data_IF_138547682558
#
_entry.id   IF_138547682558
#
_cell.length_a   1.000
_cell.length_b   1.000
_cell.length_c   1.000
_cell.angle_alpha   90.00
_cell.angle_beta   90.00
_cell.angle_gamma   90.00
#
_symmetry.space_group_name_H-M   'P 1'
#
loop_
_entity.id
_entity.type
_entity.pdbx_description
1 polymer ?
#
# COMPACT_ATOMS: atom_id res chain seq x y z
N UNK A 1 39.03 20.18 6.50
CA UNK A 1 38.42 21.12 5.79
C UNK A 1 38.83 20.88 4.11
N UNK A 2 38.37 20.39 3.72
CA UNK A 2 38.77 19.61 2.28
C UNK A 2 37.54 19.48 1.90
N UNK A 3 36.19 19.14 2.38
CA UNK A 3 35.32 18.80 2.10
C UNK A 3 34.11 19.03 1.37
N UNK A 4 34.60 20.82 0.83
CA UNK A 4 33.42 21.44 0.32
C UNK A 4 33.87 21.57 -1.30
N UNK A 5 34.65 21.04 -1.66
CA UNK A 5 34.74 21.70 -3.56
C UNK A 5 34.83 20.41 -4.09
N UNK A 6 34.30 19.24 -3.79
CA UNK A 6 34.03 17.98 -4.59
C UNK A 6 32.72 17.51 -4.73
N UNK A 7 31.97 17.42 -5.25
CA UNK A 7 30.81 17.00 -5.56
C UNK A 7 30.22 15.93 -5.73
N UNK A 8 31.43 14.96 -6.14
CA UNK A 8 31.14 13.73 -6.56
C UNK A 8 32.01 12.86 -5.43
N UNK A 9 32.99 13.15 -4.59
CA UNK A 9 33.69 12.36 -3.51
C UNK A 9 32.89 12.63 -2.30
N UNK A 10 32.07 11.75 -2.46
CA UNK A 10 31.57 11.69 -1.00
C UNK A 10 31.99 10.15 -0.36
N UNK A 11 33.09 10.67 0.77
CA UNK A 11 33.84 9.80 1.43
C UNK A 11 32.56 9.64 2.96
N UNK A 12 32.14 8.93 2.43
CA UNK A 12 30.75 8.58 4.02
C UNK A 12 31.98 7.80 4.47
N UNK A 13 32.65 7.80 5.51
CA UNK A 13 33.43 7.28 6.91
C UNK A 13 32.82 6.09 7.29
N UNK A 14 33.20 4.38 7.15
CA UNK A 14 32.63 3.38 7.91
C UNK A 14 32.02 3.63 8.86
N UNK A 15 32.02 4.50 9.89
CA UNK A 15 31.42 4.30 11.11
C UNK A 15 29.59 5.47 10.98
N UNK A 16 29.80 5.53 9.81
CA UNK A 16 28.13 5.73 9.54
C UNK A 16 27.27 5.30 8.93
N UNK A 17 28.15 4.33 8.12
CA UNK A 17 26.92 3.25 7.53
C UNK A 17 26.16 2.32 8.64
N UNK A 18 27.74 1.84 9.00
CA UNK A 18 27.02 0.89 10.01
C UNK A 18 26.32 1.44 11.41
N UNK A 19 26.03 2.74 12.00
CA UNK A 19 25.42 3.43 12.62
C UNK A 19 23.80 3.51 12.12
N UNK A 20 23.77 3.86 10.57
CA UNK A 20 22.26 3.82 9.91
C UNK A 20 22.04 2.24 9.97
N UNK A 21 22.80 1.37 9.64
CA UNK A 21 22.12 -0.25 9.81
C UNK A 21 22.00 -0.35 11.28
N UNK A 22 22.41 0.11 12.81
CA UNK A 22 22.39 -0.47 13.25
C UNK A 22 21.78 0.79 14.55
N UNK A 23 20.88 1.65 13.78
CA UNK A 23 20.12 2.74 14.78
C UNK A 23 18.86 2.77 13.90
N UNK A 24 19.23 2.77 12.02
CA UNK A 24 17.75 2.26 11.92
C UNK A 24 17.23 1.59 11.76
N UNK A 25 16.70 0.58 13.28
CA UNK A 25 15.89 -0.25 12.84
C UNK A 25 14.27 0.78 13.01
N UNK A 26 13.59 0.31 11.86
CA UNK A 26 12.65 1.17 11.70
C UNK A 26 11.23 0.64 13.04
N UNK A 27 11.31 1.38 13.65
CA UNK A 27 10.36 1.08 14.59
C UNK A 27 8.96 1.23 13.66
N UNK A 28 8.13 0.15 13.71
CA UNK A 28 7.03 0.47 12.84
C UNK A 28 6.17 1.32 13.63
N UNK A 29 5.27 2.46 13.18
CA UNK A 29 4.69 3.33 13.77
C UNK A 29 3.21 3.11 13.50
N UNK A 30 2.33 2.91 14.87
CA UNK A 30 0.86 2.17 14.64
C UNK A 30 0.14 3.20 14.04
N UNK A 31 -0.47 2.84 13.48
CA UNK A 31 -1.15 3.95 11.59
C UNK A 31 -2.76 3.44 12.43
N UNK A 32 -3.31 3.20 13.42
CA UNK A 32 -4.70 2.61 12.86
C UNK A 32 -6.13 3.16 12.25
N UNK A 33 -6.55 2.43 11.69
CA UNK A 33 -7.77 3.23 11.19
C UNK A 33 -8.59 3.90 11.71
N UNK A 34 -8.97 5.04 11.63
CA UNK A 34 -9.95 6.04 12.23
C UNK A 34 -11.13 5.75 11.83
N UNK A 35 -11.63 5.52 10.16
CA UNK A 35 -13.10 5.43 9.67
C UNK A 35 -13.10 4.34 8.84
N UNK A 36 -13.94 3.64 8.63
CA UNK A 36 -13.83 3.22 7.63
C UNK A 36 -15.61 3.36 6.87
N UNK A 37 -15.65 2.75 5.22
CA UNK A 37 -16.84 3.02 4.69
C UNK A 37 -16.94 1.84 3.84
N UNK A 38 -17.87 1.42 3.87
CA UNK A 38 -17.89 0.17 2.57
C UNK A 38 -19.43 0.02 1.66
N UNK A 39 -18.60 0.33 0.32
CA UNK A 39 -19.94 0.86 -0.39
C UNK A 39 -20.20 -0.45 -1.08
N UNK A 40 -21.48 -1.01 -2.23
CA UNK A 40 -21.78 -1.62 -2.67
C UNK A 40 -22.12 -1.04 -4.24
N UNK A 41 -21.87 -0.70 -5.39
CA UNK A 41 -21.78 -0.21 -6.63
C UNK A 41 -22.25 -1.37 -8.35
N UNK A 42 -23.35 -0.74 -8.64
CA UNK A 42 -23.63 -1.23 -10.45
C UNK A 42 -22.57 -0.70 -11.34
N UNK A 43 -22.19 -1.29 -11.94
CA UNK A 43 -20.90 -0.96 -13.39
C UNK A 43 -22.00 -1.13 -14.59
N UNK A 44 -21.93 -0.50 -15.14
CA UNK A 44 -23.10 -0.61 -16.64
C UNK A 44 -22.24 0.26 -17.76
N UNK A 45 -22.62 -0.29 -18.73
CA UNK A 45 -21.91 0.23 -19.58
C UNK A 45 -21.86 1.79 -19.72
N UNK A 46 -23.06 2.22 -19.30
CA UNK A 46 -23.16 3.69 -19.05
C UNK A 46 -22.62 4.34 -17.76
N UNK A 47 -21.65 3.96 -16.85
CA UNK A 47 -21.11 4.10 -15.78
C UNK A 47 -21.02 3.27 -14.73
N UNK A 48 -20.76 3.80 -13.07
CA UNK A 48 -20.81 3.30 -12.44
C UNK A 48 -21.97 4.12 -11.14
N UNK A 49 -22.76 3.35 -10.05
CA UNK A 49 -23.72 3.75 -9.33
C UNK A 49 -23.77 3.43 -8.44
N UNK A 50 -23.31 4.13 -7.07
CA UNK A 50 -23.32 2.88 -5.78
C UNK A 50 -24.52 3.05 -5.41
N UNK A 51 -25.55 2.08 -4.64
CA UNK A 51 -26.92 2.01 -4.42
C UNK A 51 -26.80 1.49 -2.68
N UNK A 52 -25.93 1.32 -1.80
CA UNK A 52 -25.33 0.99 -0.54
C UNK A 52 -24.23 1.55 -0.57
N UNK A 53 -24.36 2.18 0.42
CA UNK A 53 -23.22 2.23 0.99
C UNK A 53 -23.44 2.46 2.83
N UNK A 54 -22.41 2.23 3.67
CA UNK A 54 -22.31 2.40 5.26
C UNK A 54 -21.17 2.86 5.52
N UNK A 55 -21.10 4.51 6.24
CA UNK A 55 -20.27 4.71 7.04
C UNK A 55 -20.53 4.91 8.18
N UNK A 56 -21.43 4.56 9.12
CA UNK A 56 -21.58 4.31 10.71
C UNK A 56 -20.66 3.06 10.49
N UNK A 57 -19.28 3.05 11.17
CA UNK A 57 -18.33 1.78 11.44
C UNK A 57 -17.58 2.09 12.87
N UNK A 58 -18.02 0.78 13.23
CA UNK A 58 -17.27 0.37 14.59
C UNK A 58 -16.37 0.10 14.32
N UNK A 59 -15.02 0.54 15.30
CA UNK A 59 -13.53 -0.11 15.01
C UNK A 59 -13.31 -0.72 16.61
N UNK A 60 -12.87 -2.36 16.10
CA UNK A 60 -12.58 -2.91 17.42
C UNK A 60 -11.08 -3.25 17.80
N UNK A 61 -10.02 -3.00 18.39
CA UNK A 61 -9.13 -3.40 18.55
C UNK A 61 -8.68 -4.70 18.66
N UNK A 62 -7.74 -5.67 18.33
CA UNK A 62 -7.33 -6.90 18.87
C UNK A 62 -7.58 -7.52 20.22
N UNK A 63 -7.45 -6.32 21.45
CA UNK A 63 -7.73 -6.61 22.27
C UNK A 63 -9.04 -6.82 22.82
N UNK A 64 -9.85 -6.45 22.05
CA UNK A 64 -11.41 -6.31 22.29
C UNK A 64 -11.76 -7.82 21.96
N UNK A 65 -11.14 -7.64 20.53
CA UNK A 65 -11.65 -9.12 19.70
C UNK A 65 -10.87 -10.53 20.71
N UNK A 66 -10.33 -10.55 21.22
CA UNK A 66 -10.05 -11.39 22.37
C UNK A 66 -10.66 -11.77 23.30
N UNK A 67 -10.61 -10.48 24.16
CA UNK A 67 -11.98 -10.49 25.00
C UNK A 67 -13.35 -11.10 24.91
N UNK A 68 -13.70 -11.32 23.80
CA UNK A 68 -14.80 -11.48 23.19
C UNK A 68 -15.16 -13.14 23.22
N UNK A 69 -13.95 -13.70 22.96
CA UNK A 69 -13.10 -15.36 22.73
C UNK A 69 -13.76 -15.60 21.20
N UNK A 70 -13.50 -14.38 20.63
CA UNK A 70 -14.00 -15.19 19.15
C UNK A 70 -12.41 -15.32 18.31
N UNK A 71 -12.59 -16.63 17.93
CA UNK A 71 -11.01 -16.69 17.08
C UNK A 71 -11.20 -16.15 15.69
N UNK A 72 -10.44 -15.05 15.19
CA UNK A 72 -9.96 -14.25 14.28
C UNK A 72 -9.12 -14.80 13.07
N UNK A 73 -8.15 -15.32 14.02
CA UNK A 73 -6.85 -16.08 13.31
C UNK A 73 -7.26 -17.50 12.88
N UNK A 74 -7.84 -18.00 12.01
CA UNK A 74 -8.67 -19.12 12.17
C UNK A 74 -7.48 -19.94 10.80
N UNK A 75 -6.63 -19.57 10.29
CA UNK A 75 -5.76 -19.70 9.31
C UNK A 75 -4.22 -19.39 9.39
N UNK A 76 -4.35 -19.02 11.11
CA UNK A 76 -2.61 -18.26 11.18
C UNK A 76 -2.32 -16.89 10.24
N UNK A 77 -3.11 -16.25 9.70
CA UNK A 77 -2.60 -14.91 8.76
C UNK A 77 -2.54 -14.03 9.88
N UNK A 78 -2.80 -14.02 10.92
CA UNK A 78 -2.04 -12.72 11.58
C UNK A 78 -1.10 -12.91 12.30
N UNK A 79 -0.75 -14.02 12.35
CA UNK A 79 0.49 -14.10 13.44
C UNK A 79 1.53 -13.38 13.47
N UNK A 80 1.51 -13.07 11.88
CA UNK A 80 3.29 -12.10 11.49
C UNK A 80 2.95 -10.73 11.69
N UNK A 81 1.80 -10.46 12.18
CA UNK A 81 1.30 -8.99 12.11
C UNK A 81 1.45 -8.96 14.16
N UNK A 82 1.48 -7.28 14.49
CA UNK A 82 1.65 -6.93 16.01
C UNK A 82 -0.27 -6.73 16.09
N UNK A 83 -0.29 -7.14 17.12
CA UNK A 83 -1.99 -7.07 17.62
C UNK A 83 -2.35 -5.46 17.11
N UNK A 84 -1.58 -4.27 17.70
CA UNK A 84 -1.74 -3.35 17.77
C UNK A 84 -2.17 -2.68 16.27
N UNK A 85 -1.30 -3.19 15.11
CA UNK A 85 -1.79 -3.03 13.74
C UNK A 85 -2.90 -3.31 13.20
N UNK A 86 -3.68 -4.45 13.91
CA UNK A 86 -4.97 -5.14 13.95
C UNK A 86 -6.28 -4.74 14.46
N UNK A 87 -7.03 -4.61 13.55
CA UNK A 87 -8.44 -3.59 13.75
C UNK A 87 -9.60 -4.97 13.22
N UNK A 88 -10.78 -5.58 13.37
CA UNK A 88 -11.88 -5.41 12.84
C UNK A 88 -13.38 -4.26 12.79
N UNK A 89 -13.36 -4.40 11.82
CA UNK A 89 -14.46 -3.53 11.19
C UNK A 89 -15.68 -3.96 11.22
N UNK A 90 -16.92 -3.14 11.93
CA UNK A 90 -17.96 -3.57 11.93
C UNK A 90 -18.92 -2.40 11.58
N UNK A 91 -19.60 -2.81 10.35
CA UNK A 91 -20.63 -1.35 9.70
C UNK A 91 -22.08 -1.79 10.49
N UNK A 92 -22.42 -0.96 10.10
CA UNK A 92 -24.51 -1.57 10.25
C UNK A 92 -24.81 -1.65 8.63
N UNK A 93 -25.95 -2.48 9.17
CA UNK A 93 -26.69 -3.06 7.74
C UNK A 93 -27.19 -2.10 7.32
N UNK A 94 -27.93 -1.51 7.16
CA UNK A 94 -28.84 -0.05 6.59
C UNK A 94 -27.95 0.72 6.11
N UNK A 95 -28.09 1.02 4.53
CA UNK A 95 -27.42 2.28 4.02
C UNK A 95 -27.68 3.18 4.59
N UNK A 96 -26.87 4.05 4.61
CA UNK A 96 -26.81 5.95 5.22
C UNK A 96 -28.15 6.87 4.63
N UNK A 97 -28.24 6.07 3.28
CA UNK A 97 -28.66 6.75 2.06
C UNK A 97 -30.13 6.18 1.62
N UNK A 98 -31.24 7.02 1.73
CA UNK A 98 -33.04 6.46 1.02
C UNK A 98 -32.29 6.16 -0.44
N UNK A 99 -33.26 5.19 -0.51
CA UNK A 99 -33.19 4.91 -2.37
C UNK A 99 -34.22 5.36 -3.04
N UNK A 100 -33.32 6.82 -3.64
CA UNK A 100 -34.39 7.56 -4.59
C UNK A 100 -33.47 7.60 -6.19
N UNK A 101 -34.09 6.73 -6.69
CA UNK A 101 -33.95 6.39 -8.01
C UNK A 101 -35.09 7.57 -9.01
N UNK A 102 -35.03 8.12 -10.17
CA UNK A 102 -35.93 8.51 -10.86
C UNK A 102 -36.70 7.52 -11.64
N UNK A 103 -37.73 7.26 -11.95
CA UNK A 103 -38.72 6.29 -12.62
C UNK A 103 -38.11 5.85 -14.20
N UNK A 104 -37.90 6.99 -14.74
CA UNK A 104 -37.08 6.77 -15.93
C UNK A 104 -35.56 6.20 -15.82
N UNK A 105 -34.70 6.31 -15.12
CA UNK A 105 -33.27 5.57 -14.78
C UNK A 105 -33.04 4.69 -14.18
N UNK A 106 -34.59 4.35 -13.49
CA UNK A 106 -34.60 2.69 -12.95
C UNK A 106 -35.22 2.00 -14.18
N UNK A 107 -36.13 2.84 -14.70
CA UNK A 107 -36.01 1.53 -16.20
C UNK A 107 -35.01 1.37 -16.91
N UNK A 108 -34.28 2.23 -17.26
CA UNK A 108 -33.27 2.24 -18.37
C UNK A 108 -32.03 0.85 -17.19
N UNK A 109 -31.93 1.53 -16.24
CA UNK A 109 -30.97 0.46 -15.19
C UNK A 109 -31.71 -0.76 -15.48
N UNK A 110 -32.70 -1.42 -15.30
CA UNK A 110 -33.44 -2.51 -15.97
C UNK A 110 -33.11 -3.23 -17.00
N UNK A 111 -33.15 -2.24 -17.89
CA UNK A 111 -32.90 -2.54 -19.28
C UNK A 111 -31.72 -2.80 -19.72
N UNK A 112 -30.51 -2.36 -18.73
CA UNK A 112 -29.13 -2.41 -19.12
C UNK A 112 -28.57 -4.00 -18.32
N UNK A 113 -29.51 -4.71 -17.73
CA UNK A 113 -29.39 -6.25 -17.43
C UNK A 113 -28.64 -6.93 -18.42
N UNK A 114 -29.52 -6.97 -19.70
CA UNK A 114 -29.38 -7.69 -20.77
C UNK A 114 -28.39 -7.10 -21.59
N UNK A 115 -27.35 -6.31 -20.85
CA UNK A 115 -26.19 -5.56 -21.75
C UNK A 115 -25.12 -6.68 -20.69
N UNK A 116 -25.65 -6.41 -19.42
CA UNK A 116 -24.43 -7.22 -18.26
C UNK A 116 -24.24 -6.12 -17.43
N UNK A 117 -24.81 -6.13 -16.57
CA UNK A 117 -24.76 -5.32 -14.80
C UNK A 117 -23.60 -6.11 -14.22
N UNK A 118 -22.36 -5.39 -13.04
CA UNK A 118 -21.62 -5.88 -12.64
C UNK A 118 -21.88 -5.37 -11.09
N UNK A 119 -21.81 -6.00 -10.06
CA UNK A 119 -22.10 -5.77 -8.59
C UNK A 119 -20.36 -5.31 -8.22
N UNK A 120 -19.77 -3.98 -7.77
CA UNK A 120 -18.99 -4.41 -7.66
C UNK A 120 -18.81 -3.41 -5.94
N UNK A 121 -18.10 -4.23 -5.08
CA UNK A 121 -18.21 -4.13 -3.88
C UNK A 121 -16.52 -2.98 -3.47
N UNK A 122 -16.53 -1.76 -2.62
CA UNK A 122 -15.74 -1.38 -2.56
C UNK A 122 -15.06 -1.13 -0.64
N UNK A 123 -13.98 -0.88 -0.12
CA UNK A 123 -13.92 -0.69 1.05
C UNK A 123 -13.07 0.34 1.12
N UNK A 124 -12.98 1.38 2.25
CA UNK A 124 -12.52 2.86 1.80
C UNK A 124 -11.93 3.12 3.40
N UNK A 125 -10.87 3.02 3.91
CA UNK A 125 -10.19 2.90 4.98
C UNK A 125 -9.70 4.05 5.32
N UNK A 126 -9.87 5.11 5.89
CA UNK A 126 -9.28 6.07 6.22
C UNK A 126 -7.78 5.92 7.78
N UNK A 127 -7.28 6.78 7.56
CA UNK A 127 -6.01 6.53 8.77
C UNK A 127 -5.44 7.82 8.44
N UNK A 128 -4.79 8.52 9.84
CA UNK A 128 -4.02 9.94 9.62
C UNK A 128 -2.58 9.67 8.87
N UNK A 129 -2.10 8.96 8.41
CA UNK A 129 -0.87 8.40 7.57
C UNK A 129 -0.67 7.44 6.64
N UNK A 130 0.44 7.46 5.41
CA UNK A 130 0.99 8.62 5.40
C UNK A 130 0.13 9.95 5.04
N UNK A 131 0.56 11.28 5.30
CA UNK A 131 0.03 12.37 4.77
C UNK A 131 -0.18 12.41 2.86
N UNK A 132 -1.38 13.15 2.46
CA UNK A 132 -1.34 12.50 0.63
C UNK A 132 -2.22 11.11 0.37
N UNK A 133 -2.13 10.09 1.56
CA UNK A 133 -2.66 9.52 1.29
C UNK A 133 -3.19 8.69 2.88
N UNK A 134 -4.15 9.30 2.97
CA UNK A 134 -4.92 8.81 4.37
C UNK A 134 -5.74 7.70 4.03
N UNK A 135 -6.71 8.05 2.97
CA UNK A 135 -7.54 7.33 2.47
C UNK A 135 -6.85 6.03 1.53
N UNK A 136 -7.06 4.99 1.65
CA UNK A 136 -6.79 3.20 1.37
C UNK A 136 -8.31 3.02 0.98
N UNK A 137 -8.15 2.57 -0.35
CA UNK A 137 -9.41 1.88 -1.08
C UNK A 137 -8.87 0.36 -1.96
N UNK A 138 -10.17 -0.29 -1.31
CA UNK A 138 -9.82 -2.00 -2.38
C UNK A 138 -11.08 -1.37 -3.19
N UNK A 139 -11.27 -2.14 -4.17
CA UNK A 139 -12.17 -2.42 -5.27
C UNK A 139 -12.33 -4.08 -5.29
N UNK A 140 -13.17 -4.34 -4.98
CA UNK A 140 -13.91 -5.67 -5.44
C UNK A 140 -13.92 -6.41 -7.07
N UNK A 141 -13.70 -7.88 -6.73
CA UNK A 141 -14.21 -8.26 -8.31
C UNK A 141 -15.83 -7.82 -8.64
N UNK A 142 -15.71 -7.52 -10.63
CA UNK A 142 -17.10 -7.29 -10.55
C UNK A 142 -17.41 -8.52 -10.76
N UNK A 143 -19.28 -8.75 -10.39
CA UNK A 143 -19.85 -10.18 -9.67
C UNK A 143 -21.18 -10.07 -11.00
N UNK A 144 -21.27 -10.60 -11.76
CA UNK A 144 -22.65 -10.85 -12.72
C UNK A 144 -23.93 -11.22 -11.88
N UNK A 145 -24.82 -10.34 -11.28
CA UNK A 145 -26.23 -10.85 -10.29
C UNK A 145 -27.10 -10.99 -10.70
N UNK A 146 -27.55 -11.73 -11.79
CA UNK A 146 -28.99 -12.11 -12.64
C UNK A 146 -29.92 -11.85 -11.77
N UNK A 147 -29.90 -12.12 -10.66
CA UNK A 147 -31.62 -12.22 -9.65
C UNK A 147 -31.99 -10.76 -9.05
N UNK A 148 -30.52 -9.67 -9.04
CA UNK A 148 -30.94 -8.38 -8.76
C UNK A 148 -31.82 -7.96 -9.44
N UNK A 149 -32.08 -7.86 -10.95
CA UNK A 149 -33.23 -7.71 -11.56
C UNK A 149 -34.69 -7.86 -10.97
N UNK A 150 -34.73 -8.86 -10.67
CA UNK A 150 -35.84 -9.36 -9.50
C UNK A 150 -36.33 -8.50 -8.49
N UNK A 151 -35.18 -8.31 -7.65
CA UNK A 151 -35.04 -7.34 -6.50
C UNK A 151 -35.86 -6.06 -6.72
N UNK A 152 -35.04 -5.09 -8.18
CA UNK A 152 -35.45 -3.94 -8.73
C UNK A 152 -37.15 -4.06 -9.31
N UNK A 153 -37.24 -4.86 -9.46
CA UNK A 153 -38.84 -5.54 -10.31
C UNK A 153 -39.73 -5.47 -8.86
N UNK A 154 -39.48 -5.77 -7.88
CA UNK A 154 -39.96 -5.99 -6.57
C UNK A 154 -40.67 -7.64 -6.53
N UNK A 155 -40.26 -8.41 -7.51
CA UNK A 155 -40.58 -9.88 -7.13
C UNK A 155 -40.05 -10.40 -6.26
N UNK A 156 -38.93 -9.94 -5.74
CA UNK A 156 -38.18 -10.56 -4.69
C UNK A 156 -37.99 -8.98 -3.58
N UNK A 157 -37.81 -9.63 -2.82
CA UNK A 157 -37.07 -8.36 -1.74
C UNK A 157 -35.57 -8.81 -1.02
N UNK A 158 -34.86 -9.80 -1.44
CA UNK A 158 -33.78 -9.94 -0.74
C UNK A 158 -32.73 -11.31 -1.92
N UNK A 159 -31.67 -11.13 -2.07
CA UNK A 159 -30.99 -11.89 -2.43
C UNK A 159 -29.47 -12.41 -1.83
N UNK A 160 -29.15 -13.82 -1.76
CA UNK A 160 -27.55 -13.68 -0.99
C UNK A 160 -26.98 -13.92 -2.09
N UNK A 161 -26.14 -12.99 -2.00
CA UNK A 161 -24.76 -12.40 -2.80
C UNK A 161 -23.50 -13.36 -1.85
N UNK A 162 -23.38 -14.60 -2.89
CA UNK A 162 -21.91 -14.95 -2.30
C UNK A 162 -20.71 -14.69 -2.91
N UNK A 163 -19.71 -15.03 -2.37
CA UNK A 163 -18.51 -14.43 -1.50
C UNK A 163 -18.32 -12.67 -2.25
N UNK A 164 -18.85 -12.07 -1.83
CA UNK A 164 -18.88 -10.70 -2.26
C UNK A 164 -17.37 -9.80 -2.23
N UNK A 165 -16.83 -10.03 -1.02
CA UNK A 165 -15.42 -9.31 -0.93
C UNK A 165 -14.63 -10.34 0.23
N UNK A 166 -13.60 -10.20 0.57
CA UNK A 166 -12.39 -10.40 1.14
C UNK A 166 -12.34 -10.24 2.31
N UNK A 167 -12.65 -10.80 3.71
CA UNK A 167 -12.63 -10.99 4.75
C UNK A 167 -11.35 -10.07 5.63
N UNK A 168 -10.33 -10.14 5.04
CA UNK A 168 -9.30 -9.42 5.61
C UNK A 168 -8.51 -8.95 4.62
N UNK A 169 -7.87 -7.98 5.31
CA UNK A 169 -7.34 -6.75 4.14
C UNK A 169 -6.10 -6.46 4.63
N UNK A 170 -4.97 -6.14 4.08
CA UNK A 170 -3.61 -5.27 4.35
C UNK A 170 -3.70 -3.85 3.54
N UNK A 171 -3.74 -3.09 4.21
CA UNK A 171 -3.71 -1.53 4.41
C UNK A 171 -2.54 -0.59 3.50
N UNK A 172 -1.68 -0.95 3.12
CA UNK A 172 -0.96 -0.75 2.54
C UNK A 172 -0.53 0.83 2.80
N UNK A 173 0.76 1.93 2.92
CA UNK A 173 1.34 2.91 2.86
C UNK A 173 1.33 3.18 1.31
N UNK A 174 0.84 2.68 -0.08
CA UNK A 174 0.14 3.26 -1.18
C UNK A 174 -0.65 3.90 -1.23
N UNK A 175 -1.47 3.49 0.22
CA UNK A 175 -2.87 4.50 -0.52
C UNK A 175 -4.14 3.36 -0.97
N UNK A 176 -3.47 2.25 -1.34
CA UNK A 176 -4.12 0.87 -1.33
C UNK A 176 -4.72 0.05 -0.31
N UNK A 177 -5.91 -0.63 -0.08
CA UNK A 177 -6.23 -1.84 0.48
C UNK A 177 -6.21 -3.12 -0.10
N UNK A 178 -5.37 -4.19 -0.12
CA UNK A 178 -5.17 -5.44 -0.78
C UNK A 178 -5.64 -6.48 -0.16
N UNK A 179 -5.75 -7.55 -0.56
CA UNK A 179 -6.83 -8.66 0.11
C UNK A 179 -5.03 -9.11 0.63
N UNK A 180 -5.35 -9.57 2.11
CA UNK A 180 -4.08 -10.53 2.48
C UNK A 180 -3.71 -11.79 2.16
N UNK A 181 -2.81 -11.81 1.65
CA UNK A 181 -2.04 -13.33 1.21
C UNK A 181 -2.04 -13.98 2.14
N UNK A 182 -2.46 -15.48 2.05
CA UNK A 182 -2.66 -16.63 2.33
C UNK A 182 -4.16 -16.52 3.14
N UNK A 183 -4.91 -15.66 3.06
CA UNK A 183 -6.49 -16.23 3.60
C UNK A 183 -7.49 -16.36 1.91
N UNK A 184 -8.40 -17.50 1.68
CA UNK A 184 -9.32 -17.55 1.15
C UNK A 184 -10.79 -17.20 1.60
N UNK A 185 -10.83 -16.81 2.83
CA UNK A 185 -12.22 -16.22 3.74
C UNK A 185 -12.74 -15.05 2.91
N UNK A 186 -13.83 -15.27 2.50
CA UNK A 186 -15.03 -14.20 1.44
C UNK A 186 -16.08 -13.82 2.62
N UNK A 187 -16.92 -13.11 2.57
CA UNK A 187 -17.58 -12.44 3.53
C UNK A 187 -19.08 -12.63 2.13
N UNK A 188 -20.43 -13.88 2.81
CA UNK A 188 -21.17 -13.14 1.84
C UNK A 188 -22.55 -12.62 2.38
N UNK A 189 -23.34 -12.40 1.86
CA UNK A 189 -24.89 -11.46 3.03
C UNK A 189 -25.77 -11.73 2.35
N UNK A 190 -26.79 -11.38 2.72
CA UNK A 190 -28.03 -10.91 2.00
C UNK A 190 -27.91 -9.80 1.88
N UNK A 191 -28.40 -8.70 0.56
CA UNK A 191 -28.90 -7.44 0.00
C UNK A 191 -30.37 -7.64 -0.17
N UNK A 192 -30.56 -6.86 0.80
CA UNK A 192 -32.35 -6.75 0.64
C UNK A 192 -32.59 -5.14 0.67
N UNK A 193 -33.73 -5.02 -0.38
CA UNK A 193 -34.26 -3.97 -0.63
C UNK A 193 -35.33 -3.75 -0.11
N UNK A 194 -35.79 -2.63 1.52
CA UNK A 194 -36.58 -2.45 2.20
C UNK A 194 -37.32 -1.55 1.36
N UNK A 195 -38.96 -1.42 1.43
CA UNK A 195 -40.05 -1.08 0.85
C UNK A 195 -41.03 -0.32 1.85
N UNK A 196 -40.31 0.05 2.52
CA UNK A 196 -41.82 0.58 3.62
C UNK A 196 -42.34 1.81 3.03
N UNK A 197 -42.62 3.25 3.82
CA UNK A 197 -42.64 4.76 3.71
C UNK A 197 -41.33 5.00 2.68
N UNK A 198 -40.89 4.61 2.76
CA UNK A 198 -39.48 5.17 1.72
C UNK A 198 -38.66 3.52 1.42
N UNK A 199 -37.92 3.72 0.21
CA UNK A 199 -37.23 2.57 0.18
C UNK A 199 -35.76 2.44 0.36
N UNK A 200 -35.24 1.61 1.15
CA UNK A 200 -33.33 1.46 1.88
C UNK A 200 -33.16 0.20 0.88
N UNK A 201 -31.59 0.46 1.05
CA UNK A 201 -31.02 -0.89 0.48
C UNK A 201 -30.34 -1.77 1.89
N UNK A 202 -30.05 -2.92 2.76
CA UNK A 202 -29.69 -3.34 3.30
C UNK A 202 -28.84 -4.39 2.98
N UNK A 203 -27.50 -4.70 4.01
CA UNK A 203 -26.60 -5.89 3.36
C UNK A 203 -26.46 -6.60 4.80
N UNK A 204 -26.83 -7.78 4.70
CA UNK A 204 -27.23 -8.30 6.63
C UNK A 204 -25.85 -9.49 6.37
N UNK A 205 -24.95 -9.44 7.01
CA UNK A 205 -23.59 -10.91 7.42
C UNK A 205 -24.53 -12.05 8.78
N UNK A 206 -23.83 -13.06 8.58
CA UNK A 206 -23.64 -13.83 9.67
C UNK A 206 -22.86 -12.80 10.74
N UNK A 207 -23.86 -12.90 12.23
CA UNK A 207 -23.32 -12.10 12.95
C UNK A 207 -21.74 -12.93 13.73
N UNK A 208 -20.76 -11.78 13.78
CA UNK A 208 -19.66 -12.27 14.65
C UNK A 208 -20.08 -11.72 16.29
N UNK A 209 -19.66 -12.53 17.08
CA UNK A 209 -19.49 -12.37 18.65
C UNK A 209 -19.46 -10.82 19.44
N UNK A 210 -17.74 -10.59 17.93
CA UNK A 210 -17.22 -9.24 18.24
C UNK A 210 -17.79 -7.80 18.14
N UNK A 211 -19.31 -8.18 16.59
CA UNK A 211 -19.48 -6.89 16.21
C UNK A 211 -20.65 -6.26 17.20
N UNK A 212 -21.22 -7.98 18.32
CA UNK A 212 -22.49 -7.68 19.22
C UNK A 212 -23.66 -7.82 18.03
N UNK A 213 -24.76 -7.20 18.30
CA UNK A 213 -25.74 -6.84 17.38
C UNK A 213 -25.53 -6.37 15.92
N UNK A 214 -24.40 -5.48 16.15
CA UNK A 214 -24.81 -5.38 14.31
C UNK A 214 -24.21 -6.40 13.42
N UNK A 215 -24.69 -6.58 12.10
CA UNK A 215 -24.52 -7.57 11.20
C UNK A 215 -24.84 -7.24 9.69
N UNK A 216 -24.21 -6.10 9.48
CA UNK A 216 -23.78 -5.27 8.81
C UNK A 216 -22.37 -5.59 8.02
N UNK A 217 -21.69 -5.03 6.89
CA UNK A 217 -20.45 -5.20 6.14
C UNK A 217 -19.47 -5.28 7.62
N UNK A 218 -18.65 -6.55 7.64
CA UNK A 218 -17.40 -6.44 8.56
C UNK A 218 -15.87 -6.99 8.00
N UNK A 219 -15.32 -6.61 8.29
CA UNK A 219 -13.96 -6.65 7.60
C UNK A 219 -12.93 -7.15 8.26
N UNK A 220 -11.77 -7.39 8.68
CA UNK A 220 -10.29 -7.28 9.50
C UNK A 220 -9.67 -6.51 8.56
N UNK A 221 -9.10 -5.65 8.87
CA UNK A 221 -7.84 -4.58 8.45
C UNK A 221 -6.74 -4.81 8.92
N UNK A 222 -5.42 -4.94 8.88
CA UNK A 222 -4.14 -4.98 9.16
C UNK A 222 -3.80 -2.84 8.78
N UNK A 223 -3.50 -2.33 9.45
CA UNK A 223 -3.16 -0.77 8.99
C UNK A 223 -1.30 -0.63 9.29
N UNK A 224 -0.77 -0.66 9.02
CA UNK A 224 1.06 -0.70 9.17
C UNK A 224 1.59 0.24 8.57
N UNK A 225 2.20 1.31 9.18
CA UNK A 225 3.44 2.33 8.46
C UNK A 225 4.76 1.53 8.62
N UNK A 226 5.09 1.33 7.68
CA UNK A 226 6.48 0.89 7.32
C UNK A 226 6.88 1.96 7.17
N UNK A 227 8.18 2.80 7.72
CA UNK A 227 8.79 3.78 7.15
C UNK A 227 9.52 3.52 6.09
N UNK A 228 9.14 4.35 5.45
CA UNK A 228 10.21 4.81 3.54
C UNK A 228 11.61 4.62 3.72
N UNK A 229 12.04 4.67 5.27
CA UNK A 229 13.47 4.35 5.66
C UNK A 229 14.13 2.72 4.90
N UNK A 230 13.30 1.25 5.18
CA UNK A 230 13.16 0.43 4.21
C UNK A 230 13.79 0.68 2.99
N UNK A 231 13.10 1.15 1.81
CA UNK A 231 13.32 1.41 1.06
C UNK A 231 14.45 2.25 0.54
N UNK A 232 14.73 3.25 1.02
CA UNK A 232 15.93 4.18 0.70
C UNK A 232 16.76 3.81 1.69
N UNK A 233 17.06 2.52 2.51
CA UNK A 233 18.34 1.70 2.96
C UNK A 233 18.23 0.97 1.70
N UNK A 234 17.64 -0.07 1.14
CA UNK A 234 17.37 -0.75 -0.03
C UNK A 234 18.10 -0.50 -1.33
N UNK A 235 17.48 1.26 -1.40
CA UNK A 235 18.32 2.19 -2.83
C UNK A 235 19.57 2.39 -1.89
N UNK A 236 20.11 2.52 -1.02
CA UNK A 236 21.55 2.90 -0.28
C UNK A 236 22.23 1.74 -0.47
N UNK A 237 21.81 0.63 -0.05
CA UNK A 237 22.34 -0.99 -0.49
C UNK A 237 22.42 -1.23 -1.75
N UNK A 238 21.62 -0.43 -2.81
CA UNK A 238 21.28 -1.50 -3.89
C UNK A 238 22.71 -1.01 -4.70
N UNK A 239 23.59 -1.49 -5.63
CA UNK A 239 24.62 -1.41 -6.15
C UNK A 239 26.35 -0.44 -5.44
N UNK A 240 25.73 -0.93 -4.16
CA UNK A 240 27.30 -1.27 -3.20
C UNK A 240 28.21 -1.92 -3.35
N UNK A 241 27.68 -3.34 -4.12
CA UNK A 241 28.58 -4.34 -4.89
C UNK A 241 29.39 -3.81 -5.95
N UNK A 242 28.61 -2.59 -6.80
CA UNK A 242 29.55 -2.57 -7.78
C UNK A 242 30.39 -0.92 -7.34
N UNK A 243 30.35 -0.55 -6.37
CA UNK A 243 30.82 0.60 -5.91
C UNK A 243 32.57 -0.06 -5.17
N UNK A 244 32.02 -1.16 -4.11
CA UNK A 244 33.44 -1.83 -3.68
C UNK A 244 34.83 -1.52 -4.62
N UNK A 245 34.92 -1.89 -5.45
CA UNK A 245 36.13 -1.69 -6.53
C UNK A 245 36.92 0.06 -6.26
N UNK A 246 35.81 0.47 -5.98
CA UNK A 246 36.17 2.34 -6.68
C UNK A 246 36.21 3.06 -5.48
N UNK A 247 35.48 2.80 -3.78
CA UNK A 247 35.38 3.42 -2.73
C UNK A 247 36.14 3.08 -2.03
N UNK A 248 37.18 1.38 -1.51
CA UNK A 248 37.30 1.23 -0.47
C UNK A 248 38.91 0.58 -1.02
N UNK A 249 39.92 2.18 -1.45
CA UNK A 249 40.98 1.95 -1.37
C UNK A 249 42.49 1.81 -0.11
N UNK A 250 43.35 0.78 -0.47
CA UNK A 250 44.43 1.16 1.10
C UNK A 250 45.03 2.43 0.77
N UNK A 251 45.41 3.10 -0.42
CA UNK A 251 46.11 4.47 -0.60
C UNK A 251 45.73 5.18 -1.66
N UNK A 252 45.51 6.18 -1.57
CA UNK A 252 45.20 6.80 -2.83
C UNK A 252 45.78 8.33 -3.62
N UNK A 253 47.15 8.44 -2.72
CA UNK A 253 48.04 9.24 -2.52
C UNK A 253 48.62 9.35 -4.52
N UNK A 254 49.19 8.16 -5.00
CA UNK A 254 49.03 7.99 -6.43
C UNK A 254 48.39 8.93 -7.61
N UNK A 255 47.13 8.28 -7.08
CA UNK A 255 45.88 9.36 -8.01
C UNK A 255 45.58 10.61 -7.66
N UNK A 256 46.12 10.91 -6.05
CA UNK A 256 45.57 12.25 -5.90
C UNK A 256 46.69 13.00 -6.71
N UNK A 257 47.91 12.90 -6.55
CA UNK A 257 48.83 13.55 -7.48
C UNK A 257 48.32 13.19 -9.17
N UNK A 258 48.22 12.75 -9.80
CA UNK A 258 47.77 12.79 -11.09
C UNK A 258 46.47 13.80 -10.92
N UNK A 259 45.46 13.57 -10.05
CA UNK A 259 44.29 14.82 -10.31
C UNK A 259 45.04 16.07 -10.17
N UNK A 260 46.01 16.46 -9.09
CA UNK A 260 46.65 17.70 -8.82
C UNK A 260 47.32 17.78 -10.09
N UNK A 261 48.25 17.37 -10.58
CA UNK A 261 48.72 17.51 -12.01
C UNK A 261 47.96 17.98 -13.37
N UNK A 262 47.02 17.12 -12.88
CA UNK A 262 45.60 17.73 -13.95
C UNK A 262 45.43 18.97 -13.48
N UNK A 263 44.64 19.52 -12.36
CA UNK A 263 44.50 21.02 -12.15
C UNK A 263 45.34 21.97 -11.97
N UNK A 264 47.09 21.70 -11.98
CA UNK A 264 48.19 22.63 -12.29
C UNK A 264 48.57 22.90 -13.49
N UNK A 265 48.29 21.88 -14.96
CA UNK A 265 48.07 22.26 -15.97
C UNK A 265 46.94 22.79 -16.79
N UNK A 266 45.81 22.69 -16.07
CA UNK A 266 44.46 23.30 -16.68
C UNK A 266 44.82 24.96 -16.36
N UNK A 267 45.26 25.55 -15.03
CA UNK A 267 45.56 26.41 -14.34
C UNK A 267 46.40 27.03 -15.37
N UNK A 268 47.61 26.66 -16.18
CA UNK A 268 48.83 26.72 -16.50
C UNK A 268 48.72 26.88 -18.14
N UNK A 269 47.11 26.88 -18.50
CA UNK A 269 46.84 26.47 -19.82
C UNK A 269 47.19 25.14 -21.00
N UNK A 270 48.04 24.79 -20.28
CA UNK A 270 48.73 23.32 -21.07
C UNK A 270 47.38 22.40 -21.44
N UNK A 271 46.97 22.29 -22.40
CA UNK A 271 46.11 21.98 -22.69
C UNK A 271 46.35 20.39 -23.31
N UNK A 272 47.44 20.41 -23.50
CA UNK A 272 48.13 18.78 -24.21
C UNK A 272 48.69 18.03 -23.04
N UNK A 273 48.70 18.24 -21.87
CA UNK A 273 48.75 17.93 -20.79
C UNK A 273 48.24 17.49 -20.00
N UNK A 274 47.37 18.55 -19.73
CA UNK A 274 45.78 17.98 -19.17
C UNK A 274 45.03 16.53 -19.85
N UNK A 275 45.26 16.70 -21.11
CA UNK A 275 44.70 15.33 -22.30
C UNK A 275 44.84 14.02 -21.60
N UNK A 276 46.80 14.36 -21.73
CA UNK A 276 47.32 13.06 -21.59
C UNK A 276 47.40 12.87 -20.21
N UNK A 277 47.04 13.49 -19.30
CA UNK A 277 46.63 12.95 -18.01
C UNK A 277 45.44 12.47 -17.28
N UNK A 278 44.39 13.17 -17.99
CA UNK A 278 42.90 12.64 -18.24
C UNK A 278 42.73 11.52 -18.73
N UNK A 279 43.26 11.29 -20.10
CA UNK A 279 43.32 9.74 -20.50
C UNK A 279 44.06 9.16 -19.72
N UNK A 280 44.97 9.09 -19.05
CA UNK A 280 46.16 8.18 -17.96
C UNK A 280 45.49 8.00 -17.20
N UNK A 281 44.33 8.66 -16.38
CA UNK A 281 43.59 8.52 -15.07
C UNK A 281 42.12 7.75 -15.38
N UNK A 282 42.10 7.86 -17.05
CA UNK A 282 40.90 7.11 -17.78
C UNK A 282 40.95 5.71 -17.75
N UNK A 283 41.96 5.82 -18.12
CA UNK A 283 42.87 4.36 -18.32
C UNK A 283 43.17 3.46 -17.02
N UNK A 284 43.05 4.33 -16.36
CA UNK A 284 43.39 3.54 -14.81
C UNK A 284 41.86 3.11 -14.21
N UNK A 285 40.82 3.90 -14.39
CA UNK A 285 39.80 3.78 -13.79
C UNK A 285 39.26 2.57 -14.97
N UNK A 286 39.43 2.56 -15.82
CA UNK A 286 38.97 1.06 -17.50
C UNK A 286 39.37 -0.06 -16.95
N UNK A 287 40.21 -0.59 -15.91
CA UNK A 287 41.11 -1.39 -16.02
C UNK A 287 41.26 -1.89 -14.07
N UNK A 288 39.79 -2.72 -13.31
CA UNK A 288 40.36 -2.71 -11.86
C UNK A 288 41.73 -3.18 -11.21
N UNK A 289 42.40 -4.03 -11.84
CA UNK A 289 43.73 -4.58 -11.84
C UNK A 289 44.84 -3.14 -12.12
N UNK A 290 44.74 -2.14 -12.65
CA UNK A 290 45.83 -1.14 -12.90
C UNK A 290 45.29 -0.63 -11.56
N UNK A 291 44.27 -0.29 -11.63
CA UNK A 291 43.74 0.70 -9.97
C UNK A 291 43.86 -0.13 -8.81
N UNK A 292 44.04 -1.28 -8.47
CA UNK A 292 44.57 -1.84 -7.48
C UNK A 292 45.87 -1.47 -7.52
N UNK A 293 46.31 -1.76 -8.17
CA UNK A 293 48.00 -1.56 -8.14
C UNK A 293 48.53 0.22 -8.28
N UNK A 294 47.72 1.24 -8.59
CA UNK A 294 48.01 2.44 -8.00
C UNK A 294 47.53 3.04 -6.80
N UNK A 295 46.68 1.92 -5.59
CA UNK A 295 46.49 2.56 -4.83
C UNK A 295 46.44 1.52 -3.27
N UNK A 296 47.90 0.65 -3.90
CA UNK A 296 48.81 -0.23 -2.36
C UNK A 296 49.61 0.79 -1.92
N UNK A 297 49.10 0.13 -0.66
CA UNK A 297 50.54 0.82 0.43
C UNK A 297 51.64 0.60 -0.11
N UNK A 298 52.80 1.87 -0.26
CA UNK A 298 53.87 1.10 -0.24
C UNK A 298 54.21 0.26 0.99
#
# INVERSE_FOLDING_TARGET
MLVKNFPWLIVIADDDFLQIYSSGNPTNFVNEITEAHFEISLRTAGGSFTFYRSQLCNLHSMADILDSGYDIDVDNALDSFDSKDVQMVCCEEDADSLWLIPPPTLRNLVKSFTEGVLLVPSWNFHRERPKSKETATFTGLPLAIKQLQEVLNGTLSSILVADLYPRYFRVTSGGEARLLEQTSATVSGNLTLNRETQAWWSFNVSSSGVCGDVTGPMAIAVSEEVPTVGRFIRLQCADLRMRIPYENFPSCDRLIAICEDIYAARAERELALEEGLFWTLVKIYRSPHILLEYTKTE
#
